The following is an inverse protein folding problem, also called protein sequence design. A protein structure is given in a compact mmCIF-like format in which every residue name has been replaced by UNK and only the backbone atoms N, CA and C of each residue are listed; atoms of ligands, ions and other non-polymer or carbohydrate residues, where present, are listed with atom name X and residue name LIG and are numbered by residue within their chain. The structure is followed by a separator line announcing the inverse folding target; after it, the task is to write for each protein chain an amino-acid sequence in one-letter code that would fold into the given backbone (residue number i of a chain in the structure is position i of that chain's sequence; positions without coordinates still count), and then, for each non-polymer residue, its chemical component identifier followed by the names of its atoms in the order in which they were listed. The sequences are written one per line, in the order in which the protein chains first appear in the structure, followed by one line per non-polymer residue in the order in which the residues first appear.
data_IF_941740313279
#
_entry.id   IF_941740313279
#
_cell.length_a   1.000
_cell.length_b   1.000
_cell.length_c   1.000
_cell.angle_alpha   90.00
_cell.angle_beta   90.00
_cell.angle_gamma   90.00
#
_symmetry.space_group_name_H-M   'P 1'
#
loop_
_entity.id
_entity.type
_entity.pdbx_description
1 polymer ?
#
# COMPACT_ATOMS: atom_id res chain seq x y z
N UNK A 1 -0.95 6.28 -13.16
CA UNK A 1 0.20 5.69 -11.94
C UNK A 1 0.33 4.67 -12.44
N UNK A 2 1.90 4.31 -12.15
CA UNK A 2 2.66 2.95 -12.13
C UNK A 2 2.31 2.22 -11.31
N UNK A 3 2.19 0.60 -11.93
CA UNK A 3 2.38 0.04 -11.00
C UNK A 3 3.03 -1.18 -11.11
N UNK A 4 3.89 -1.98 -9.59
CA UNK A 4 4.96 -2.58 -10.20
C UNK A 4 4.35 -4.25 -8.86
N UNK A 5 4.38 -4.96 -10.10
CA UNK A 5 4.00 -5.95 -9.22
C UNK A 5 4.64 -6.59 -8.65
N UNK A 6 4.21 -7.66 -7.39
CA UNK A 6 5.05 -8.07 -6.69
C UNK A 6 5.61 -9.22 -6.41
N UNK A 7 6.02 -10.38 -5.99
CA UNK A 7 6.46 -11.19 -5.81
C UNK A 7 4.74 -12.24 -5.67
N UNK A 8 3.87 -11.46 -4.87
CA UNK A 8 2.46 -11.84 -4.88
C UNK A 8 1.83 -10.70 -6.12
N UNK A 9 1.44 -11.03 -7.07
CA UNK A 9 0.94 -10.38 -7.71
C UNK A 9 -0.30 -9.76 -7.67
N UNK A 10 -1.24 -10.05 -7.09
CA UNK A 10 -2.75 -9.41 -6.12
C UNK A 10 -1.50 -7.56 -5.11
N UNK A 11 -0.48 -8.01 -4.73
CA UNK A 11 -0.21 -6.63 -3.99
C UNK A 11 0.54 -6.07 -5.17
N UNK A 12 0.45 -4.71 -5.19
CA UNK A 12 1.35 -3.87 -5.66
C UNK A 12 1.73 -2.63 -5.69
N UNK A 13 3.11 -2.09 -6.12
CA UNK A 13 3.73 -1.19 -5.32
C UNK A 13 2.97 -0.01 -6.33
N UNK A 14 3.03 1.18 -6.25
CA UNK A 14 2.27 2.29 -6.78
C UNK A 14 3.03 3.14 -6.65
N UNK A 15 4.13 3.81 -8.28
CA UNK A 15 4.99 4.88 -8.35
C UNK A 15 4.22 6.23 -8.65
N UNK A 16 4.16 7.04 -8.18
CA UNK A 16 3.15 8.35 -8.46
C UNK A 16 4.77 9.39 -9.64
N UNK A 17 4.12 9.43 -10.44
CA UNK A 17 5.12 11.06 -10.97
C UNK A 17 5.14 11.98 -10.35
N UNK A 18 6.22 12.27 -10.00
CA UNK A 18 6.46 13.54 -9.20
C UNK A 18 7.43 14.93 -9.81
N UNK A 19 6.57 15.77 -9.81
CA UNK A 19 7.35 17.13 -10.64
C UNK A 19 8.04 17.88 -9.55
N UNK A 20 9.15 18.01 -9.96
CA UNK A 20 10.03 19.30 -8.90
C UNK A 20 10.19 20.45 -9.76
N UNK A 21 10.02 21.45 -8.96
CA UNK A 21 10.84 22.67 -9.16
C UNK A 21 11.71 23.54 -8.08
N UNK A 22 12.18 24.32 -8.06
CA UNK A 22 12.51 25.77 -7.03
C UNK A 22 11.66 25.41 -6.22
N UNK A 23 10.48 25.51 -5.72
CA UNK A 23 9.44 25.45 -4.74
C UNK A 23 9.44 24.32 -3.89
N UNK A 24 9.77 23.33 -4.60
CA UNK A 24 9.62 21.84 -4.09
C UNK A 24 9.16 20.65 -5.05
N UNK A 25 8.04 19.75 -4.87
CA UNK A 25 7.92 18.99 -5.84
C UNK A 25 6.11 18.92 -5.19
N UNK A 26 5.55 18.23 -6.70
CA UNK A 26 4.31 18.10 -6.37
C UNK A 26 3.78 17.04 -7.35
N UNK A 27 2.80 16.02 -6.48
CA UNK A 27 2.34 14.70 -7.31
C UNK A 27 0.98 14.64 -7.13
N UNK A 28 -0.11 13.64 -7.73
CA UNK A 28 -1.33 13.40 -8.17
C UNK A 28 -0.88 12.13 -7.01
N UNK A 29 -1.38 11.93 -5.89
CA UNK A 29 -0.81 10.97 -4.87
C UNK A 29 -2.09 9.88 -5.21
N UNK A 30 -3.61 10.61 -5.56
CA UNK A 30 -4.25 9.07 -6.09
C UNK A 30 -5.20 9.36 -7.35
N UNK A 31 -5.06 8.65 -7.91
CA UNK A 31 -6.81 9.33 -9.33
C UNK A 31 -7.34 7.71 -9.24
N UNK A 32 -8.12 7.62 -9.06
CA UNK A 32 -9.30 6.61 -9.11
C UNK A 32 -9.53 6.34 -10.61
N UNK A 33 -9.78 6.77 -11.45
CA UNK A 33 -9.47 6.21 -12.88
C UNK A 33 -8.63 5.76 -13.12
N UNK A 34 -7.23 6.82 -13.29
CA UNK A 34 -5.73 5.82 -13.68
C UNK A 34 -5.54 4.40 -12.49
N UNK A 35 -5.91 4.25 -11.76
CA UNK A 35 -5.61 3.16 -10.50
C UNK A 35 -6.28 2.21 -11.35
N UNK A 36 -7.65 2.29 -11.48
CA UNK A 36 -8.19 1.56 -12.10
C UNK A 36 -8.17 0.72 -13.52
N UNK A 37 -7.56 1.71 -14.62
CA UNK A 37 -7.01 1.44 -15.99
C UNK A 37 -6.38 0.67 -15.28
N UNK A 38 -4.93 0.83 -14.41
CA UNK A 38 -3.23 0.25 -14.81
C UNK A 38 -4.16 -1.14 -13.45
N UNK A 39 -5.08 -1.33 -12.82
CA UNK A 39 -5.18 -2.70 -12.44
C UNK A 39 -5.80 -3.10 -13.09
N UNK A 40 -6.65 -2.76 -14.19
CA UNK A 40 -7.24 -3.69 -15.36
C UNK A 40 -6.43 -4.16 -16.82
N UNK A 41 -5.11 -3.37 -16.46
CA UNK A 41 -4.22 -3.96 -17.60
C UNK A 41 -2.78 -5.36 -17.08
N UNK A 42 -3.34 -5.02 -15.78
CA UNK A 42 -2.50 -6.35 -15.27
C UNK A 42 -3.54 -7.40 -14.68
N UNK A 43 -4.49 -7.38 -15.43
CA UNK A 43 -5.74 -8.57 -15.14
C UNK A 43 -6.07 -8.45 -13.69
N UNK A 44 -5.84 -7.72 -12.96
CA UNK A 44 -6.54 -7.29 -11.32
C UNK A 44 -7.76 -6.98 -11.12
N UNK A 45 -8.18 -7.23 -9.94
CA UNK A 45 -9.56 -7.14 -9.89
C UNK A 45 -9.96 -5.42 -9.21
N UNK A 46 -10.92 -4.83 -9.57
CA UNK A 46 -11.22 -3.55 -9.07
C UNK A 46 -11.86 -3.49 -7.98
N UNK A 47 -11.56 -2.38 -6.90
CA UNK A 47 -11.94 -2.61 -5.77
C UNK A 47 -13.41 -1.76 -5.23
N UNK A 48 -13.79 -1.82 -4.61
CA UNK A 48 -14.67 -0.93 -4.40
C UNK A 48 -14.23 0.43 -3.67
N UNK A 49 -15.26 1.65 -3.76
CA UNK A 49 -14.70 2.95 -3.40
C UNK A 49 -13.97 2.90 -2.30
N UNK A 50 -13.39 3.99 -2.14
CA UNK A 50 -12.10 3.85 -0.73
C UNK A 50 -13.59 4.84 0.31
N UNK A 51 -13.95 4.44 1.28
CA UNK A 51 -14.88 4.92 2.41
C UNK A 51 -14.23 5.24 3.57
N UNK A 52 -12.84 5.23 3.82
CA UNK A 52 -12.35 5.77 4.93
C UNK A 52 -10.67 5.70 4.95
N UNK A 53 -10.47 7.12 5.16
CA UNK A 53 -9.18 7.40 5.26
C UNK A 53 -7.97 7.67 7.26
N UNK A 54 -7.26 6.95 6.88
CA UNK A 54 -6.91 6.32 8.51
C UNK A 54 -4.95 7.27 8.14
N UNK A 55 -5.16 7.87 9.45
CA UNK A 55 -3.55 8.84 9.37
C UNK A 55 -3.26 8.33 11.11
N UNK A 56 -1.61 7.69 10.74
CA UNK A 56 -1.34 7.10 12.16
C UNK A 56 0.60 7.89 12.46
N UNK A 57 0.63 8.29 13.41
CA UNK A 57 2.09 8.78 13.60
C UNK A 57 2.78 8.10 14.62
N UNK A 58 3.87 7.39 14.35
CA UNK A 58 4.69 6.21 15.22
C UNK A 58 6.34 6.73 15.44
N UNK A 59 6.87 6.29 16.17
CA UNK A 59 8.56 6.25 16.74
C UNK A 59 8.29 5.19 16.25
N UNK A 60 9.93 5.13 15.93
CA UNK A 60 10.80 3.95 15.04
C UNK A 60 10.57 2.96 16.20
N UNK A 61 11.01 1.78 15.09
CA UNK A 61 10.60 0.46 15.78
C UNK A 61 9.00 0.01 16.63
N UNK A 62 7.76 1.07 16.19
CA UNK A 62 7.03 0.91 16.38
C UNK A 62 6.27 -0.08 15.48
N UNK A 63 5.92 -1.37 15.67
CA UNK A 63 5.14 -2.60 15.03
C UNK A 63 3.78 -2.40 15.16
N UNK A 64 2.68 -2.29 13.87
CA UNK A 64 1.38 -2.55 14.35
C UNK A 64 1.22 -3.42 12.70
N UNK A 65 -0.02 -4.46 13.61
CA UNK A 65 -0.10 -5.63 12.42
C UNK A 65 -0.04 -6.75 12.75
N UNK A 66 0.01 -7.91 12.63
CA UNK A 66 -0.77 -7.60 11.27
C UNK A 66 -2.34 -7.54 11.50
N UNK A 67 -3.11 -6.66 10.53
CA UNK A 67 -4.42 -7.13 10.73
C UNK A 67 -5.01 -6.79 9.61
N UNK A 68 -6.47 -7.95 9.80
CA UNK A 68 -7.21 -8.35 8.69
C UNK A 68 -8.91 -7.82 8.90
N UNK A 69 -9.34 -7.99 7.98
CA UNK A 69 -11.03 -7.93 8.65
C UNK A 69 -11.65 -8.92 7.74
N UNK A 70 -12.74 -9.52 8.09
CA UNK A 70 -13.49 -10.97 7.26
C UNK A 70 -14.30 -10.38 6.77
N UNK A 71 -15.43 -11.06 5.79
CA UNK A 71 -16.43 -10.49 5.53
C UNK A 71 -17.40 -10.71 6.61
N UNK A 72 -18.58 -9.25 6.99
CA UNK A 72 -18.69 -9.09 5.81
C UNK A 72 -18.04 -8.06 5.70
N UNK A 73 -16.80 -7.25 6.21
CA UNK A 73 -16.26 -5.60 6.76
C UNK A 73 -14.69 -6.70 5.55
N UNK A 74 -14.70 -7.44 4.66
CA UNK A 74 -13.00 -7.62 3.99
C UNK A 74 -12.71 -5.98 3.49
N UNK A 75 -11.59 -5.38 3.58
CA UNK A 75 -10.78 -4.09 3.62
C UNK A 75 -9.77 -4.01 2.77
N UNK A 76 -9.72 -3.56 1.58
CA UNK A 76 -8.55 -3.40 0.65
C UNK A 76 -7.96 -2.40 1.18
N UNK A 77 -6.66 -1.79 1.09
CA UNK A 77 -5.79 -0.60 2.19
C UNK A 77 -4.79 -0.13 0.85
N UNK A 78 -4.68 1.05 0.26
CA UNK A 78 -3.60 1.87 -0.10
C UNK A 78 -2.91 2.53 0.74
N UNK A 79 -1.99 2.17 1.27
CA UNK A 79 -1.07 2.40 2.35
C UNK A 79 0.39 3.44 1.50
N UNK A 80 0.63 4.61 2.31
CA UNK A 80 1.74 5.37 2.32
C UNK A 80 2.48 5.95 3.23
N UNK A 81 3.44 6.73 3.19
CA UNK A 81 4.25 7.45 4.45
C UNK A 81 4.54 8.78 3.66
N UNK A 82 3.98 9.68 4.44
CA UNK A 82 4.41 11.07 4.21
C UNK A 82 5.88 12.04 4.74
N UNK A 83 6.07 11.21 5.82
CA UNK A 83 7.59 11.40 6.69
C UNK A 83 7.76 10.54 7.34
N UNK A 84 9.39 10.44 7.23
CA UNK A 84 10.20 9.07 7.48
C UNK A 84 9.94 7.78 6.64
N UNK A 85 9.79 6.53 7.41
CA UNK A 85 9.53 5.20 6.28
C UNK A 85 9.34 4.44 6.97
N UNK A 86 8.41 3.42 6.76
CA UNK A 86 7.89 2.21 7.09
C UNK A 86 8.58 0.81 6.49
N UNK A 87 9.35 -0.17 6.65
CA UNK A 87 9.20 -1.29 6.26
C UNK A 87 7.24 -2.14 6.25
N UNK A 88 6.47 -2.20 5.47
CA UNK A 88 5.21 -2.28 5.26
C UNK A 88 5.26 -3.81 4.61
N UNK A 89 4.20 -4.41 5.34
CA UNK A 89 4.30 -6.13 4.60
C UNK A 89 2.60 -6.29 4.63
N UNK A 90 2.35 -6.92 3.36
CA UNK A 90 1.52 -7.65 3.35
C UNK A 90 1.75 -9.32 2.96
N UNK A 91 0.53 -9.92 3.71
CA UNK A 91 0.55 -11.61 4.40
C UNK A 91 -0.70 -11.65 3.18
N UNK A 92 -0.50 -12.65 2.59
CA UNK A 92 -1.73 -13.61 1.80
C UNK A 92 -2.16 -14.72 2.65
N UNK A 93 -3.70 -14.46 3.12
CA UNK A 93 -4.17 -15.40 4.20
C UNK A 93 -5.32 -15.92 3.66
N UNK A 94 -5.79 -15.95 2.18
CA UNK A 94 -6.30 -16.55 1.21
C UNK A 94 -6.53 -18.06 1.02
N UNK A 95 -7.12 -19.26 1.77
CA UNK A 95 -6.73 -20.65 2.17
C UNK A 95 -6.23 -21.14 0.53
N UNK A 96 -6.97 -20.62 -0.46
CA UNK A 96 -7.43 -21.30 -1.99
C UNK A 96 -6.30 -20.50 -2.80
N UNK A 97 -5.36 -19.88 -2.32
CA UNK A 97 -4.60 -19.47 -2.73
C UNK A 97 -2.96 -20.08 -2.95
N UNK A 98 -2.59 -19.72 -4.38
CA UNK A 98 -1.26 -20.12 -4.67
C UNK A 98 -0.02 -19.48 -3.83
N UNK A 99 -0.45 -18.17 -3.18
CA UNK A 99 0.22 -17.96 -2.43
C UNK A 99 0.06 -17.83 -0.90
N UNK A 100 -0.74 -18.89 -0.52
CA UNK A 100 -1.43 -18.67 0.84
C UNK A 100 0.21 -18.95 1.76
N UNK A 101 0.19 -18.12 3.12
CA UNK A 101 0.83 -17.95 3.74
C UNK A 101 2.50 -17.26 3.35
N UNK A 102 2.40 -16.96 2.12
CA UNK A 102 3.48 -16.03 1.41
C UNK A 102 3.44 -14.42 1.76
N UNK A 103 4.27 -13.58 2.36
CA UNK A 103 4.41 -12.23 2.28
C UNK A 103 4.70 -11.95 1.60
N UNK A 104 5.15 -10.26 1.35
CA UNK A 104 5.61 -9.54 0.41
C UNK A 104 5.93 -8.10 1.19
N UNK A 105 7.23 -7.43 0.95
CA UNK A 105 7.53 -5.97 1.87
C UNK A 105 8.01 -5.41 1.00
N UNK A 106 7.37 -4.17 1.95
CA UNK A 106 8.32 -3.11 0.69
C UNK A 106 8.98 -1.88 1.97
N UNK A 107 9.57 -0.92 1.19
CA UNK A 107 9.65 0.14 2.05
C UNK A 107 9.19 1.57 1.55
N UNK A 108 8.26 1.99 2.43
CA UNK A 108 7.35 3.05 1.88
C UNK A 108 8.04 4.49 2.79
N UNK A 109 8.49 5.30 2.56
CA UNK A 109 8.73 7.09 2.68
C UNK A 109 7.95 7.94 2.27
N UNK A 110 8.40 9.18 2.75
CA UNK A 110 8.03 10.45 1.82
C UNK A 110 8.88 10.70 1.15
N UNK A 111 10.12 10.59 1.00
CA UNK A 111 11.19 10.24 -0.17
C UNK A 111 10.79 9.55 -1.17
N UNK A 112 10.96 8.05 -1.30
CA UNK A 112 10.46 7.43 -2.82
C UNK A 112 9.10 7.86 -2.67
N UNK A 113 8.19 8.16 -2.14
CA UNK A 113 6.43 8.91 -2.83
C UNK A 113 5.58 7.42 -3.04
N UNK A 114 6.59 5.85 -2.75
CA UNK A 114 5.61 4.82 -2.81
C UNK A 114 4.49 4.91 -2.28
N UNK A 115 3.82 3.87 -2.92
CA UNK A 115 2.14 3.26 -2.22
C UNK A 115 2.12 1.80 -2.32
N UNK A 116 1.60 1.11 -1.21
CA UNK A 116 1.53 -0.45 -1.47
C UNK A 116 -0.25 -0.35 -1.30
N UNK A 117 -0.86 -1.16 -2.73
CA UNK A 117 -2.22 -1.37 -2.47
C UNK A 117 -2.32 -2.99 -1.98
N UNK A 118 -2.95 -3.26 -1.40
CA UNK A 118 -3.16 -4.67 -0.59
C UNK A 118 -4.82 -5.13 -0.69
N UNK A 119 -5.07 -5.87 -1.72
CA UNK A 119 -6.87 -6.24 -1.75
C UNK A 119 -7.37 -6.90 -0.31
N UNK A 120 -8.44 -6.92 -0.49
CA UNK A 120 -9.19 -7.55 0.23
C UNK A 120 -8.48 -9.31 0.44
N UNK A 121 -9.03 -9.71 2.01
CA UNK A 121 -7.84 -11.05 1.79
C UNK A 121 -6.57 -11.30 2.54
N UNK A 122 -5.66 -10.34 2.48
CA UNK A 122 -4.70 -10.19 3.05
C UNK A 122 -4.39 -9.41 4.75
N UNK A 123 -3.73 -9.68 5.15
CA UNK A 123 -3.09 -9.29 6.46
C UNK A 123 -2.08 -8.23 6.37
N UNK A 124 -2.44 -7.33 6.74
CA UNK A 124 -1.46 -5.80 6.99
C UNK A 124 -0.51 -5.28 7.92
N UNK A 125 0.37 -5.05 8.30
CA UNK A 125 1.33 -4.46 8.97
C UNK A 125 2.16 -4.29 8.52
N UNK A 126 2.71 -2.87 9.17
CA UNK A 126 4.28 -2.32 9.27
C UNK A 126 5.48 -2.06 10.66
N UNK A 127 6.52 -1.86 10.57
CA UNK A 127 7.51 -1.18 11.86
C UNK A 127 7.66 0.07 10.90
N UNK A 128 7.87 0.80 11.82
CA UNK A 128 8.38 2.40 11.32
C UNK A 128 9.97 1.94 11.65
N UNK A 129 11.11 2.35 10.56
CA UNK A 129 12.20 2.94 10.27
C UNK A 129 12.89 4.00 11.11
N UNK A 130 12.32 4.80 11.37
CA UNK A 130 12.18 6.17 11.41
C UNK A 130 11.12 7.22 12.41
N UNK A 131 11.72 7.95 13.82
CA UNK A 131 11.21 8.44 14.09
C UNK A 131 10.24 9.51 13.30
N UNK A 132 8.94 9.83 13.97
CA UNK A 132 8.18 10.74 13.38
C UNK A 132 7.35 10.09 12.16
N UNK A 133 7.66 9.25 12.00
CA UNK A 133 6.96 8.68 10.81
C UNK A 133 5.29 8.24 10.94
N UNK A 134 4.73 8.76 9.51
CA UNK A 134 3.55 9.07 9.38
C UNK A 134 2.63 9.06 7.76
#
# INVERSE_FOLDING_TARGET
MKLIQTCIPDVVIIEPAVYTDARGWFMESFNQAKFQVALKELGLPVPSAFIQDNHSYSSKGVLRGLHFQCAPHAQGKLVRVVRGSVFDVAVDIRPSSPTYLQWVGAELSGDNNRMMWIPEGFAHGFVALEDHTH
#
